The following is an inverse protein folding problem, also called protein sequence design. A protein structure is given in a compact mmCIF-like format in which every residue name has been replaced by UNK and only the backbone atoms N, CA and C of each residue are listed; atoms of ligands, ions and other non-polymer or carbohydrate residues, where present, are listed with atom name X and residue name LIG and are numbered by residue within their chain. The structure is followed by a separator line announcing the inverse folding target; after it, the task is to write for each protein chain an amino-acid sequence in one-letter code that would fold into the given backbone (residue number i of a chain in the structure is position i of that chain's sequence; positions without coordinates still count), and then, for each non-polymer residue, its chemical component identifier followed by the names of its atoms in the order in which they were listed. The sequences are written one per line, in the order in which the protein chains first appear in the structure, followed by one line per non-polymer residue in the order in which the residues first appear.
data_IF_629287699707
#
_entry.id   IF_629287699707
#
_cell.length_a   1.000
_cell.length_b   1.000
_cell.length_c   1.000
_cell.angle_alpha   90.00
_cell.angle_beta   90.00
_cell.angle_gamma   90.00
#
_symmetry.space_group_name_H-M   'P 1'
#
loop_
_entity.id
_entity.type
_entity.pdbx_description
1 polymer ?
#
# COMPACT_ATOMS: atom_id res chain seq x y z
N UNK A 1 1.46 -25.29 -10.12
CA UNK A 1 2.85 -24.93 -10.46
C UNK A 1 3.79 -23.55 -9.33
N UNK A 2 5.07 -23.52 -9.31
CA UNK A 2 5.24 -21.70 -8.92
C UNK A 2 4.47 -21.07 -9.83
N UNK A 3 4.44 -19.79 -9.29
CA UNK A 3 4.07 -18.34 -9.80
C UNK A 3 5.04 -17.11 -9.56
N UNK A 4 5.22 -17.25 -11.05
CA UNK A 4 6.48 -15.83 -11.12
C UNK A 4 5.65 -14.50 -10.99
N UNK A 5 6.19 -13.83 -9.48
CA UNK A 5 5.53 -12.21 -9.38
C UNK A 5 7.02 -11.39 -9.59
N UNK A 6 6.90 -9.90 -9.40
CA UNK A 6 7.83 -8.95 -9.13
C UNK A 6 7.39 -7.89 -8.22
N UNK A 7 7.44 -7.09 -7.54
CA UNK A 7 7.80 -5.78 -7.43
C UNK A 7 8.13 -5.05 -7.79
N UNK A 8 7.58 -3.81 -7.77
CA UNK A 8 7.86 -2.52 -8.48
C UNK A 8 7.78 -1.27 -7.26
N UNK A 9 8.84 -0.25 -7.37
CA UNK A 9 8.48 1.20 -6.69
C UNK A 9 7.94 2.16 -7.66
N UNK A 10 6.36 2.96 -7.31
CA UNK A 10 6.57 4.15 -7.41
C UNK A 10 7.90 5.24 -8.19
N UNK A 11 7.74 5.32 -8.88
CA UNK A 11 8.96 6.56 -9.49
C UNK A 11 9.30 7.62 -8.48
N UNK A 12 10.46 8.36 -8.09
CA UNK A 12 10.65 9.07 -7.55
C UNK A 12 9.74 10.67 -8.24
N UNK A 13 9.51 11.07 -7.34
CA UNK A 13 9.07 13.03 -7.76
C UNK A 13 9.39 13.32 -8.75
N UNK A 14 9.15 14.08 -10.08
CA UNK A 14 10.05 14.79 -11.23
C UNK A 14 10.36 13.32 -11.94
N UNK A 15 10.52 12.12 -11.37
CA UNK A 15 10.89 11.48 -12.82
C UNK A 15 9.20 10.71 -13.50
N UNK A 16 9.59 10.53 -14.70
CA UNK A 16 8.75 9.99 -16.22
C UNK A 16 8.16 8.29 -15.32
N UNK A 17 7.40 8.24 -15.93
CA UNK A 17 6.92 6.55 -15.56
C UNK A 17 7.49 5.62 -16.58
N UNK A 18 7.93 5.96 -17.66
CA UNK A 18 8.55 5.52 -18.97
C UNK A 18 9.95 4.11 -18.21
N UNK A 19 10.56 5.33 -16.87
CA UNK A 19 11.61 4.14 -16.26
C UNK A 19 10.63 3.09 -15.88
N UNK A 20 9.58 3.10 -15.38
CA UNK A 20 8.56 1.73 -15.04
C UNK A 20 8.21 1.02 -16.53
N UNK A 21 7.97 1.20 -17.01
CA UNK A 21 7.43 0.95 -18.34
C UNK A 21 8.68 0.12 -18.71
N UNK A 22 9.53 0.69 -18.90
CA UNK A 22 11.11 -0.15 -19.66
C UNK A 22 11.34 -1.45 -18.48
N UNK A 23 11.60 -1.25 -17.82
CA UNK A 23 11.44 -2.26 -16.77
C UNK A 23 10.55 -3.38 -17.05
N UNK A 24 9.43 -3.13 -16.84
CA UNK A 24 8.29 -3.66 -17.42
C UNK A 24 8.51 -4.73 -18.51
N UNK A 25 8.63 -4.05 -19.76
CA UNK A 25 8.83 -4.78 -21.13
C UNK A 25 10.01 -5.79 -21.22
N UNK A 26 10.83 -5.18 -19.94
CA UNK A 26 12.31 -6.57 -19.98
C UNK A 26 11.80 -7.74 -18.96
N UNK A 27 10.40 -7.43 -18.20
CA UNK A 27 10.30 -8.69 -17.26
C UNK A 27 8.22 -9.49 -17.42
N UNK A 28 8.02 -8.67 -18.41
CA UNK A 28 6.41 -9.41 -19.50
C UNK A 28 6.95 -10.70 -19.96
N UNK A 29 8.14 -10.40 -20.36
CA UNK A 29 8.19 -12.13 -21.02
C UNK A 29 8.43 -13.23 -20.51
N UNK A 30 8.81 -13.08 -18.99
CA UNK A 30 8.51 -14.26 -18.04
C UNK A 30 7.08 -14.49 -17.65
N UNK A 31 5.88 -14.07 -18.29
CA UNK A 31 4.33 -14.05 -18.19
C UNK A 31 4.21 -13.84 -16.09
N UNK A 32 4.49 -12.67 -16.28
CA UNK A 32 4.51 -12.97 -14.29
C UNK A 32 2.48 -12.93 -14.35
N UNK A 33 2.56 -13.70 -12.73
CA UNK A 33 0.99 -13.67 -12.49
C UNK A 33 0.32 -12.27 -12.44
N UNK A 34 1.30 -11.75 -11.43
CA UNK A 34 1.00 -9.97 -11.20
C UNK A 34 1.79 -9.63 -10.83
N UNK A 35 2.07 -8.13 -10.46
CA UNK A 35 2.80 -7.64 -10.00
C UNK A 35 2.27 -6.37 -9.03
N UNK A 36 3.37 -6.61 -7.82
CA UNK A 36 3.13 -6.23 -6.79
C UNK A 36 3.62 -4.50 -6.95
N UNK A 37 2.79 -3.31 -6.44
CA UNK A 37 3.29 -1.91 -6.13
C UNK A 37 3.37 -1.51 -4.34
N UNK A 38 4.70 -1.17 -4.68
CA UNK A 38 5.00 -0.87 -3.37
C UNK A 38 4.17 0.71 -2.58
N UNK A 39 3.91 0.58 -1.78
CA UNK A 39 3.51 2.27 -0.88
C UNK A 39 4.09 2.66 0.21
N UNK A 40 4.91 4.03 0.20
CA UNK A 40 5.40 4.50 0.90
C UNK A 40 4.99 5.86 1.62
N UNK A 41 5.32 5.53 2.68
CA UNK A 41 4.63 6.35 3.72
C UNK A 41 5.40 8.28 3.59
N UNK A 42 5.01 9.18 4.08
CA UNK A 42 5.42 10.32 4.12
C UNK A 42 7.43 10.28 5.12
N UNK A 43 8.04 11.13 4.01
CA UNK A 43 9.15 10.73 5.24
C UNK A 43 9.25 12.42 5.90
N UNK A 44 10.05 12.62 6.85
CA UNK A 44 10.46 13.64 7.36
C UNK A 44 12.02 14.07 6.86
N UNK A 45 12.18 15.04 6.19
CA UNK A 45 13.78 15.88 5.64
C UNK A 45 13.82 16.75 6.83
N UNK A 46 15.22 17.37 6.93
CA UNK A 46 15.90 18.55 7.62
C UNK A 46 16.34 19.33 6.81
N UNK A 47 16.45 20.42 6.26
CA UNK A 47 16.64 21.39 5.10
C UNK A 47 17.64 22.49 6.61
N UNK A 48 18.96 22.35 5.90
CA UNK A 48 19.74 23.81 6.26
C UNK A 48 19.31 24.50 5.67
N UNK A 49 18.60 25.71 6.34
CA UNK A 49 18.22 27.72 5.93
C UNK A 49 19.80 28.27 6.13
N UNK A 50 19.22 29.56 5.10
CA UNK A 50 20.83 30.36 5.18
C UNK A 50 20.96 30.76 6.55
N UNK A 51 19.90 30.77 7.41
CA UNK A 51 20.49 31.34 8.47
C UNK A 51 20.57 30.23 9.83
N UNK A 52 21.19 28.74 9.55
CA UNK A 52 21.59 27.55 10.21
C UNK A 52 20.82 27.51 10.55
N UNK A 53 19.32 27.73 10.70
CA UNK A 53 18.34 27.04 11.39
C UNK A 53 18.18 25.52 10.35
N UNK A 54 18.00 24.28 11.09
CA UNK A 54 17.47 23.42 10.31
C UNK A 54 15.94 23.48 9.99
N UNK A 55 15.32 23.52 8.40
CA UNK A 55 13.67 23.43 8.31
C UNK A 55 13.16 21.68 8.41
N UNK A 56 12.31 21.51 9.05
CA UNK A 56 11.79 19.86 9.03
C UNK A 56 10.51 19.95 8.01
N UNK A 57 10.71 19.33 6.75
CA UNK A 57 9.95 19.28 5.95
C UNK A 57 9.07 17.91 5.25
N UNK A 58 8.07 18.17 5.67
CA UNK A 58 7.28 16.23 5.44
C UNK A 58 7.18 16.58 3.97
N UNK A 59 7.45 14.97 3.57
CA UNK A 59 7.68 15.36 1.92
C UNK A 59 6.92 13.28 1.48
N UNK A 60 6.30 13.21 0.41
CA UNK A 60 6.43 11.71 -0.19
C UNK A 60 6.69 11.58 -1.03
N UNK A 61 8.44 10.52 -1.09
CA UNK A 61 9.19 10.61 -2.06
C UNK A 61 8.74 10.09 -2.80
N UNK A 62 7.97 8.91 -3.06
CA UNK A 62 7.24 8.03 -4.32
C UNK A 62 6.14 8.09 -4.15
N UNK A 63 5.28 9.27 -4.73
CA UNK A 63 3.62 9.08 -4.63
C UNK A 63 2.92 8.38 -5.76
N UNK A 64 1.61 7.86 -5.44
CA UNK A 64 0.99 8.00 -6.61
C UNK A 64 1.49 5.90 -6.99
N UNK A 65 0.88 5.65 -6.10
CA UNK A 65 1.19 3.75 -6.09
C UNK A 65 -0.43 3.40 -6.78
N UNK A 66 -1.51 3.81 -6.43
CA UNK A 66 -2.65 3.55 -7.17
C UNK A 66 -2.46 4.13 -8.92
N UNK A 67 -2.47 5.12 -8.73
CA UNK A 67 -2.46 5.56 -10.24
C UNK A 67 -1.29 5.05 -10.96
N UNK A 68 -0.10 4.51 -10.63
CA UNK A 68 0.60 3.93 -11.38
C UNK A 68 0.25 2.48 -11.87
N UNK A 69 -0.27 1.65 -10.56
CA UNK A 69 -0.93 0.73 -10.92
C UNK A 69 -2.45 0.57 -11.86
N UNK A 70 -2.65 1.26 -11.85
CA UNK A 70 -3.76 1.53 -12.81
C UNK A 70 -3.30 1.63 -13.95
N UNK A 71 -2.56 2.51 -14.23
CA UNK A 71 -1.54 2.48 -16.03
C UNK A 71 -1.13 1.49 -16.31
N UNK A 72 -0.41 0.55 -15.35
CA UNK A 72 0.14 -0.65 -15.55
C UNK A 72 -0.75 -1.53 -16.40
N UNK A 73 -2.16 -1.74 -15.53
CA UNK A 73 -3.40 -2.62 -15.74
C UNK A 73 -3.68 -2.61 -16.87
N UNK A 74 -3.69 -1.38 -17.16
CA UNK A 74 -4.52 -1.11 -18.15
C UNK A 74 -3.33 -1.39 -19.59
N UNK A 75 -2.62 -0.80 -19.69
CA UNK A 75 -1.03 -0.81 -20.40
C UNK A 75 -0.82 -2.24 -20.88
N UNK A 76 -0.36 -2.90 -19.98
CA UNK A 76 0.17 -4.63 -20.16
C UNK A 76 -1.00 -5.63 -19.69
N UNK A 77 -2.43 -5.34 -19.53
CA UNK A 77 -3.55 -6.04 -19.14
C UNK A 77 -3.28 -7.23 -18.18
N UNK A 78 -2.54 -6.71 -16.95
CA UNK A 78 -1.68 -7.74 -16.17
C UNK A 78 -2.88 -7.26 -14.74
N UNK A 79 -2.81 -8.46 -14.37
CA UNK A 79 -3.32 -8.23 -12.63
C UNK A 79 -2.16 -7.33 -11.99
N UNK A 80 -2.74 -6.34 -11.05
CA UNK A 80 -1.93 -5.71 -10.10
C UNK A 80 -2.35 -5.84 -8.63
N UNK A 81 -1.16 -5.59 -7.85
CA UNK A 81 -1.46 -6.01 -6.50
C UNK A 81 -0.85 -4.91 -5.80
N UNK A 82 -1.71 -3.09 -5.66
CA UNK A 82 -0.84 -2.08 -4.58
C UNK A 82 -1.14 -2.60 -2.92
N UNK A 83 0.14 -2.25 -2.91
CA UNK A 83 0.17 -2.27 -1.08
C UNK A 83 -0.20 -0.93 -0.79
N UNK A 84 -1.16 -1.42 0.47
CA UNK A 84 -1.77 -0.60 1.25
C UNK A 84 -1.64 -0.56 2.99
N UNK A 85 -1.14 0.70 3.34
CA UNK A 85 -0.21 0.57 4.49
C UNK A 85 -1.26 0.71 5.45
N UNK A 86 -1.12 0.93 6.91
CA UNK A 86 -1.00 1.28 8.10
C UNK A 86 -0.74 2.75 8.43
N UNK A 87 0.41 2.91 8.00
CA UNK A 87 1.74 4.12 8.36
C UNK A 87 1.25 5.33 7.15
N UNK A 88 0.71 6.22 7.75
CA UNK A 88 0.59 7.56 6.93
C UNK A 88 -0.44 7.27 6.64
N UNK A 89 -1.47 6.89 6.76
CA UNK A 89 -3.17 6.79 6.78
C UNK A 89 -4.07 7.06 7.69
N UNK A 90 -5.47 8.01 7.83
CA UNK A 90 -6.29 7.76 8.55
C UNK A 90 -7.12 6.36 7.88
N UNK A 91 -8.06 5.78 8.97
CA UNK A 91 -9.13 4.89 8.22
C UNK A 91 -9.84 5.60 7.21
N UNK A 92 -10.24 7.00 7.09
CA UNK A 92 -10.84 7.62 6.21
C UNK A 92 -10.36 7.81 5.18
N UNK A 93 -9.02 7.80 4.55
CA UNK A 93 -7.68 8.13 3.73
C UNK A 93 -7.92 6.58 3.19
N UNK A 94 -7.76 5.70 3.94
CA UNK A 94 -7.55 4.21 3.50
C UNK A 94 -9.11 3.74 2.67
N UNK A 95 -10.37 4.32 3.04
CA UNK A 95 -11.28 3.90 2.58
C UNK A 95 -11.43 4.77 1.43
N UNK A 96 -11.16 5.68 1.03
CA UNK A 96 -11.07 6.32 0.03
C UNK A 96 -10.22 5.93 -1.02
N UNK A 97 -9.27 5.16 -0.87
CA UNK A 97 -7.89 4.75 -1.78
C UNK A 97 -8.78 3.46 -2.04
N UNK A 98 -9.25 2.62 -1.47
CA UNK A 98 -10.06 1.20 -1.60
C UNK A 98 -11.12 1.87 -2.68
N UNK A 99 -11.56 2.73 -2.64
CA UNK A 99 -13.16 3.33 -3.05
C UNK A 99 -12.57 3.29 -4.74
N UNK A 100 -11.39 4.10 -5.00
CA UNK A 100 -11.05 4.71 -6.40
C UNK A 100 -9.97 3.32 -6.72
N UNK A 101 -9.06 2.27 -5.93
CA UNK A 101 -9.34 1.27 -6.61
C UNK A 101 -10.45 0.38 -6.91
N UNK A 102 -11.36 0.15 -6.25
CA UNK A 102 -12.76 -0.18 -7.08
C UNK A 102 -13.17 0.31 -8.41
N UNK A 103 -13.03 1.65 -8.45
CA UNK A 103 -13.27 2.51 -9.67
C UNK A 103 -12.46 2.56 -10.76
N UNK A 104 -11.09 1.50 -10.52
CA UNK A 104 -10.07 1.41 -11.34
C UNK A 104 -10.24 -0.25 -11.63
N UNK A 105 -11.03 -0.57 -11.08
CA UNK A 105 -11.09 -2.11 -11.72
C UNK A 105 -10.08 -3.36 -10.81
N UNK A 106 -9.09 -2.65 -9.95
CA UNK A 106 -8.44 -3.05 -9.00
C UNK A 106 -9.09 -3.92 -7.61
N UNK A 107 -8.90 -4.93 -7.54
CA UNK A 107 -9.80 -5.96 -6.68
C UNK A 107 -8.81 -6.58 -5.77
N UNK A 108 -7.23 -6.35 -6.31
CA UNK A 108 -6.42 -6.96 -5.30
C UNK A 108 -5.59 -6.29 -4.69
N UNK A 109 -5.61 -6.54 -3.38
CA UNK A 109 -4.21 -5.93 -2.23
C UNK A 109 -3.45 -6.52 -1.56
N UNK A 110 -2.87 -5.99 -0.94
CA UNK A 110 -1.52 -6.38 0.16
C UNK A 110 -1.61 -5.22 1.06
N UNK A 111 -2.33 -6.14 2.24
CA UNK A 111 -2.68 -5.18 3.25
C UNK A 111 -0.64 -5.20 4.24
N UNK A 112 -0.65 -4.42 4.71
CA UNK A 112 0.52 -4.17 5.57
C UNK A 112 0.92 -3.13 6.72
N UNK A 113 1.21 -3.18 7.90
CA UNK A 113 1.62 -2.11 8.79
C UNK A 113 2.30 -1.46 7.99
N UNK A 114 3.63 -1.66 7.64
CA UNK A 114 4.58 -0.69 7.03
C UNK A 114 5.14 -0.54 8.10
N UNK A 115 6.56 0.28 8.17
CA UNK A 115 8.04 -0.02 9.01
C UNK A 115 7.74 1.37 9.67
N UNK A 116 8.17 1.68 10.96
CA UNK A 116 8.23 2.54 11.40
C UNK A 116 8.92 3.74 10.54
N UNK A 117 8.67 5.05 11.26
CA UNK A 117 8.83 6.54 10.66
C UNK A 117 10.65 6.33 10.48
N UNK A 118 11.37 6.71 10.03
CA UNK A 118 12.94 6.91 10.08
C UNK A 118 13.27 7.62 11.00
N UNK A 119 14.14 7.07 12.12
CA UNK A 119 14.57 7.46 13.57
C UNK A 119 13.72 7.10 14.54
N UNK A 120 12.47 6.48 14.11
CA UNK A 120 11.66 6.04 15.58
C UNK A 120 11.51 4.39 15.56
N UNK A 121 12.31 4.04 16.69
CA UNK A 121 12.37 2.36 17.36
C UNK A 121 10.82 1.75 17.13
N UNK A 122 9.75 2.41 17.02
CA UNK A 122 8.39 1.59 16.88
C UNK A 122 7.18 2.17 16.21
N UNK A 123 6.26 1.38 15.34
CA UNK A 123 5.54 1.76 14.61
C UNK A 123 4.60 2.56 15.50
N UNK A 124 3.96 3.97 14.73
CA UNK A 124 3.07 5.02 15.40
C UNK A 124 2.15 4.99 14.48
N UNK A 125 1.01 4.47 14.71
CA UNK A 125 -0.30 4.55 13.86
C UNK A 125 -0.53 6.01 13.68
N UNK A 126 -1.46 6.56 12.54
CA UNK A 126 -1.60 8.18 12.52
C UNK A 126 -3.02 7.89 13.26
N UNK A 127 -3.35 9.47 13.63
CA UNK A 127 -4.31 9.31 14.52
C UNK A 127 -5.91 8.57 14.13
N UNK A 128 -6.68 8.66 14.52
CA UNK A 128 -7.40 7.77 13.22
C UNK A 128 -7.07 6.89 12.22
N UNK A 129 -6.01 6.26 12.61
CA UNK A 129 -5.70 5.09 11.42
C UNK A 129 -5.56 3.46 12.38
N UNK A 130 -4.69 2.76 11.36
CA UNK A 130 -5.35 1.61 12.08
C UNK A 130 -3.26 1.22 12.54
N UNK A 131 -3.21 0.70 14.09
CA UNK A 131 -2.75 0.10 14.87
C UNK A 131 -1.18 -1.05 14.06
N UNK A 132 -2.46 -2.54 13.55
CA UNK A 132 -1.66 -3.28 12.94
C UNK A 132 -2.79 -3.59 11.76
N UNK A 133 -1.91 -4.67 10.86
CA UNK A 133 -2.50 -5.09 9.86
C UNK A 133 -3.76 -6.01 9.72
N UNK A 134 -4.37 -6.55 10.88
CA UNK A 134 -5.50 -7.21 11.14
C UNK A 134 -6.55 -6.16 11.31
N UNK A 135 -6.55 -4.96 11.64
CA UNK A 135 -7.61 -3.94 11.67
C UNK A 135 -7.94 -3.56 10.56
N UNK A 136 -6.70 -3.08 9.30
CA UNK A 136 -6.50 -2.81 8.07
C UNK A 136 -7.67 -3.86 7.19
N UNK A 137 -6.84 -5.23 7.80
CA UNK A 137 -7.54 -6.08 7.10
C UNK A 137 -9.63 -6.44 7.17
N UNK A 138 -9.46 -5.92 8.60
CA UNK A 138 -11.20 -6.07 9.16
C UNK A 138 -11.71 -4.94 8.57
N UNK A 139 -11.98 -4.20 8.04
CA UNK A 139 -12.05 -2.60 7.42
C UNK A 139 -12.40 -2.87 5.89
N UNK A 140 -11.23 -3.75 5.58
CA UNK A 140 -11.25 -4.14 3.74
C UNK A 140 -12.28 -5.18 3.82
N UNK A 141 -12.09 -5.81 4.59
CA UNK A 141 -13.20 -7.24 4.89
C UNK A 141 -14.39 -6.82 4.96
N UNK A 142 -14.86 -5.69 5.59
CA UNK A 142 -16.15 -4.71 5.94
C UNK A 142 -16.80 -4.51 4.61
N UNK A 143 -15.94 -3.38 4.03
CA UNK A 143 -16.38 -2.96 2.09
C UNK A 143 -16.72 -4.31 1.64
N UNK A 144 -16.17 -5.45 1.92
CA UNK A 144 -16.56 -6.53 0.78
C UNK A 144 -18.07 -6.85 1.65
N UNK A 145 -18.59 -6.67 2.86
CA UNK A 145 -20.03 -7.09 2.95
C UNK A 145 -20.77 -5.49 2.99
N UNK A 146 -20.21 -4.83 2.42
CA UNK A 146 -20.98 -3.24 2.17
C UNK A 146 -21.09 -2.85 3.74
N UNK A 147 -20.21 -2.72 4.55
CA UNK A 147 -19.92 -1.72 5.93
C UNK A 147 -19.00 -0.72 5.73
N UNK A 148 -19.54 0.51 5.30
CA UNK A 148 -18.60 1.10 4.97
C UNK A 148 -18.14 1.93 6.87
N UNK A 149 -16.98 3.34 6.65
CA UNK A 149 -16.98 3.65 7.90
C UNK A 149 -18.13 4.85 8.54
N UNK A 150 -18.78 5.37 7.52
CA UNK A 150 -20.00 5.54 7.81
C UNK A 150 -21.37 5.09 7.61
N UNK A 151 -21.99 5.07 8.90
CA UNK A 151 -23.12 4.11 9.00
C UNK A 151 -24.34 4.15 8.65
N UNK A 152 -24.59 5.62 8.31
CA UNK A 152 -25.53 6.40 7.75
C UNK A 152 -26.35 5.96 6.07
N UNK A 153 -25.14 5.35 5.43
CA UNK A 153 -25.48 4.94 3.73
C UNK A 153 -26.20 3.96 3.77
N UNK A 154 -27.29 4.83 2.96
CA UNK A 154 -27.95 3.60 2.64
C UNK A 154 -27.87 2.77 1.43
N UNK A 155 -28.05 1.57 1.14
CA UNK A 155 -27.72 0.98 -0.32
C UNK A 155 -26.47 0.92 -0.79
N UNK A 156 -25.35 0.81 0.19
CA UNK A 156 -24.34 0.74 -0.07
C UNK A 156 -23.73 -0.63 -0.45
N UNK A 157 -22.99 -0.27 -2.16
CA UNK A 157 -22.49 -1.68 -2.65
C UNK A 157 -21.41 -2.07 -2.05
N UNK A 158 -21.37 -3.64 -1.72
CA UNK A 158 -20.12 -4.52 -1.21
C UNK A 158 -18.89 -4.18 -2.12
N UNK A 159 -17.64 -4.85 -2.10
CA UNK A 159 -16.55 -4.26 -2.53
C UNK A 159 -16.08 -6.22 -2.71
N UNK A 160 -15.32 -6.68 -3.65
CA UNK A 160 -14.72 -7.92 -3.54
C UNK A 160 -13.35 -7.98 -3.46
N UNK A 161 -12.39 -7.02 -2.56
CA UNK A 161 -10.90 -7.09 -2.65
C UNK A 161 -10.83 -8.56 -2.19
N UNK A 162 -9.93 -9.03 -2.61
CA UNK A 162 -8.64 -9.85 -2.58
C UNK A 162 -7.91 -9.64 -1.83
N UNK A 163 -7.82 -10.10 -0.51
CA UNK A 163 -6.72 -9.27 0.44
C UNK A 163 -5.38 -10.34 1.38
N UNK A 164 -4.64 -9.66 0.46
CA UNK A 164 -3.14 -11.06 0.54
C UNK A 164 -2.77 -10.00 2.17
N UNK A 165 -1.79 -10.59 2.66
CA UNK A 165 -0.82 -9.92 3.98
C UNK A 165 0.46 -10.42 3.96
N UNK A 166 1.76 -9.93 4.84
CA UNK A 166 3.05 -10.32 5.09
C UNK A 166 2.71 -11.98 5.64
N UNK A 167 3.61 -13.01 4.98
CA UNK A 167 3.97 -14.09 6.41
C UNK A 167 5.27 -14.47 6.44
N UNK A 168 5.80 -14.30 7.86
CA UNK A 168 6.85 -14.49 8.45
C UNK A 168 7.81 -15.86 8.71
N UNK A 169 8.04 -16.72 7.69
CA UNK A 169 8.60 -18.21 7.80
C UNK A 169 9.25 -18.44 9.34
N UNK A 170 9.80 -17.84 9.48
CA UNK A 170 10.57 -17.45 10.88
C UNK A 170 10.27 -17.46 12.51
N UNK A 171 9.03 -16.81 12.30
CA UNK A 171 8.47 -16.02 13.20
C UNK A 171 8.09 -14.38 13.42
N UNK A 172 6.85 -13.98 13.40
CA UNK A 172 6.94 -12.39 13.87
C UNK A 172 7.34 -11.59 15.37
N UNK A 173 8.46 -11.06 15.37
CA UNK A 173 8.95 -10.60 16.16
C UNK A 173 8.18 -10.07 17.80
N UNK A 174 6.62 -9.49 17.07
CA UNK A 174 5.83 -9.61 18.12
C UNK A 174 5.62 -10.75 18.69
N UNK A 175 5.11 -11.31 17.99
CA UNK A 175 4.57 -12.79 18.30
C UNK A 175 5.39 -13.78 19.67
N UNK A 176 4.75 -14.09 20.31
CA UNK A 176 5.12 -14.66 21.65
C UNK A 176 5.80 -15.95 21.62
N UNK A 177 5.24 -17.01 20.70
CA UNK A 177 5.86 -18.15 19.44
C UNK A 177 5.40 -18.56 18.45
N UNK A 178 5.80 -19.16 17.69
CA UNK A 178 5.65 -19.83 16.17
C UNK A 178 3.84 -19.87 16.65
N UNK A 179 3.51 -21.14 17.06
CA UNK A 179 2.24 -21.23 17.16
C UNK A 179 1.00 -19.84 16.82
N UNK A 180 1.80 -19.02 17.77
CA UNK A 180 0.41 -17.71 17.79
C UNK A 180 0.96 -16.58 16.46
N UNK A 181 1.43 -17.36 15.86
CA UNK A 181 2.05 -16.26 14.51
C UNK A 181 1.80 -17.00 12.78
N UNK A 182 1.26 -18.30 13.39
CA UNK A 182 0.00 -18.74 12.01
C UNK A 182 -1.28 -18.68 12.43
#
# INVERSE_FOLDING_TARGET
GPLFIFELLPPLKGHSIERTYSAIDRLIEYAPAYINFTSQRNETLFKERPDGLLEKKVVRLRPGTIALAAAVKYKYNITVVPHILCGGFTKEETENVLIEMRFLGIDDVLALRGDPQKGSRSFIPEKNGHAHTTDLVMQIADMNRGKYLEDSLENADATNFCIGVAGYPEKHFEAPNRQVDL
#
